data_IF_735092938260
#
_entry.id   IF_735092938260
#
_cell.length_a   1.000
_cell.length_b   1.000
_cell.length_c   1.000
_cell.angle_alpha   90.00
_cell.angle_beta   90.00
_cell.angle_gamma   90.00
#
_symmetry.space_group_name_H-M   'P 1'
#
loop_
_entity.id
_entity.type
_entity.pdbx_description
1 polymer ?
#
# COMPACT_ATOMS: atom_id res chain seq x y z
N UNK A 1 -40.39 -3.78 27.16
CA UNK A 1 -39.71 -3.34 26.61
C UNK A 1 -39.99 -2.02 26.96
N UNK A 2 -39.66 -0.95 27.97
CA UNK A 2 -40.44 0.45 28.34
C UNK A 2 -39.84 1.45 27.13
N UNK A 3 -40.81 2.01 26.52
CA UNK A 3 -40.27 3.62 25.48
C UNK A 3 -39.30 3.91 25.65
N UNK A 4 -39.14 4.75 26.91
CA UNK A 4 -37.82 5.41 27.28
C UNK A 4 -36.74 4.31 27.20
N UNK A 5 -36.47 2.83 27.52
CA UNK A 5 -35.40 2.38 26.93
C UNK A 5 -34.63 2.40 25.22
N UNK A 6 -36.04 2.11 24.70
CA UNK A 6 -35.74 2.61 22.66
C UNK A 6 -35.43 3.85 22.61
N UNK A 7 -35.65 4.96 23.30
CA UNK A 7 -35.50 6.49 23.07
C UNK A 7 -34.17 6.68 23.41
N UNK A 8 -34.05 5.80 24.54
CA UNK A 8 -32.16 5.83 24.97
C UNK A 8 -31.52 5.17 24.05
N UNK A 9 -31.74 4.07 23.27
CA UNK A 9 -31.04 3.60 22.57
C UNK A 9 -31.05 4.21 21.17
N UNK A 10 -32.21 4.71 20.86
CA UNK A 10 -32.12 5.63 19.88
C UNK A 10 -30.96 6.88 20.07
N UNK A 11 -31.21 8.06 20.77
CA UNK A 11 -29.96 8.62 20.68
C UNK A 11 -28.90 8.29 20.96
N UNK A 12 -28.55 7.35 21.83
CA UNK A 12 -27.17 6.53 21.96
C UNK A 12 -26.26 6.27 20.22
N UNK A 13 -27.50 5.73 20.00
CA UNK A 13 -27.08 5.35 18.48
C UNK A 13 -27.04 6.50 17.16
N UNK A 14 -27.70 7.31 17.79
CA UNK A 14 -27.41 8.70 16.89
C UNK A 14 -26.64 9.24 17.30
N UNK A 15 -25.75 9.18 18.51
CA UNK A 15 -24.53 9.98 18.84
C UNK A 15 -23.41 9.36 18.72
N UNK A 16 -23.53 8.39 18.22
CA UNK A 16 -22.60 7.45 17.71
C UNK A 16 -22.46 7.18 16.51
N UNK A 17 -23.46 7.26 15.91
CA UNK A 17 -22.94 7.45 14.34
C UNK A 17 -22.65 8.67 13.64
N UNK A 18 -22.72 9.78 14.60
CA UNK A 18 -22.68 11.41 14.16
C UNK A 18 -21.25 10.80 14.74
N UNK A 19 -20.79 10.57 15.84
CA UNK A 19 -19.65 10.81 16.19
C UNK A 19 -18.24 9.95 14.94
N UNK A 20 -18.66 8.90 14.51
CA UNK A 20 -18.28 8.25 13.43
C UNK A 20 -18.00 8.78 11.97
N UNK A 21 -19.16 9.39 11.64
CA UNK A 21 -18.89 10.31 10.16
C UNK A 21 -18.27 11.05 10.08
N UNK A 22 -17.14 11.94 10.90
CA UNK A 22 -15.93 12.57 10.86
C UNK A 22 -15.07 11.66 10.08
N UNK A 23 -14.84 10.35 10.61
CA UNK A 23 -14.27 9.47 10.25
C UNK A 23 -14.14 8.55 9.31
N UNK A 24 -15.82 8.14 8.73
CA UNK A 24 -15.90 7.80 7.57
C UNK A 24 -15.73 8.63 6.39
N UNK A 25 -16.48 9.63 6.56
CA UNK A 25 -17.00 10.91 5.51
C UNK A 25 -15.93 11.67 5.40
N UNK A 26 -15.18 12.56 5.94
CA UNK A 26 -14.45 13.17 6.02
C UNK A 26 -12.81 12.81 5.30
N UNK A 27 -12.95 11.70 5.27
CA UNK A 27 -11.51 11.13 4.32
C UNK A 27 -12.20 10.76 2.42
N UNK A 28 -13.45 10.53 2.54
CA UNK A 28 -14.33 10.57 1.25
C UNK A 28 -14.00 11.67 0.86
N UNK A 29 -14.70 12.73 1.39
CA UNK A 29 -15.22 14.23 1.02
C UNK A 29 -14.20 15.21 0.84
N UNK A 30 -13.19 15.29 1.94
CA UNK A 30 -11.74 16.03 1.58
C UNK A 30 -10.69 15.80 0.25
N UNK A 31 -11.59 14.68 -0.52
CA UNK A 31 -11.12 14.74 -1.87
C UNK A 31 -9.86 14.66 -2.64
N UNK A 32 -9.17 14.14 -1.63
CA UNK A 32 -7.42 13.47 -1.67
C UNK A 32 -7.36 12.77 -3.04
N UNK A 33 -8.26 12.84 -4.03
CA UNK A 33 -7.92 13.13 -5.56
C UNK A 33 -7.80 14.14 -6.21
N UNK A 34 -6.66 14.66 -5.45
CA UNK A 34 -6.53 16.41 -5.92
C UNK A 34 -5.28 15.55 -7.38
N UNK A 35 -6.20 16.17 -9.05
CA UNK A 35 -5.52 15.69 -10.34
C UNK A 35 -5.55 15.03 -10.77
N UNK A 36 -6.10 13.83 -11.00
CA UNK A 36 -6.26 12.72 -11.16
C UNK A 36 -6.93 12.95 -12.68
N UNK A 37 -7.99 13.49 -12.77
CA UNK A 37 -9.18 13.78 -13.22
C UNK A 37 -8.69 14.68 -14.82
N UNK A 38 -8.30 15.54 -14.81
CA UNK A 38 -7.66 16.68 -15.43
C UNK A 38 -6.40 15.71 -16.49
N UNK A 39 -5.67 14.90 -15.80
CA UNK A 39 -4.60 14.27 -16.49
C UNK A 39 -5.50 13.62 -17.43
N UNK A 40 -6.38 12.73 -16.78
CA UNK A 40 -7.05 11.68 -17.80
C UNK A 40 -7.57 12.28 -19.03
N UNK A 41 -8.25 13.60 -19.10
CA UNK A 41 -9.11 14.26 -20.48
C UNK A 41 -7.87 14.69 -21.12
N UNK A 42 -6.74 15.59 -20.75
CA UNK A 42 -5.63 15.94 -21.16
C UNK A 42 -4.83 15.17 -22.37
N UNK A 43 -4.23 14.42 -21.42
CA UNK A 43 -3.01 13.25 -21.47
C UNK A 43 -3.29 12.98 -22.94
N UNK A 44 -4.41 12.23 -23.60
CA UNK A 44 -4.36 11.50 -24.88
C UNK A 44 -4.02 12.82 -26.23
N UNK A 45 -4.62 13.88 -25.78
CA UNK A 45 -4.58 15.54 -26.75
C UNK A 45 -3.37 15.51 -27.10
N UNK A 46 -2.22 15.83 -25.85
CA UNK A 46 -0.99 16.31 -25.42
C UNK A 46 -0.34 15.10 -26.04
N UNK A 47 -0.66 13.54 -25.69
CA UNK A 47 -0.06 12.34 -26.66
C UNK A 47 0.04 13.15 -28.45
N UNK A 48 -1.38 13.25 -28.82
CA UNK A 48 -2.02 13.59 -30.34
C UNK A 48 -1.09 15.05 -30.94
N UNK A 49 -1.01 15.94 -29.64
CA UNK A 49 0.19 17.27 -30.38
C UNK A 49 1.47 16.72 -30.45
N UNK A 50 2.02 15.73 -29.39
CA UNK A 50 3.24 15.75 -29.81
C UNK A 50 3.83 14.47 -30.79
N UNK A 51 3.15 13.78 -31.32
CA UNK A 51 2.93 12.75 -32.23
C UNK A 51 2.82 13.73 -33.38
N UNK A 52 1.92 14.93 -33.38
CA UNK A 52 1.86 15.95 -34.54
C UNK A 52 3.00 16.47 -34.89
N UNK A 53 3.93 17.01 -33.94
CA UNK A 53 5.30 17.34 -33.85
C UNK A 53 5.78 16.53 -34.25
N UNK A 54 6.36 15.54 -33.65
CA UNK A 54 7.13 14.48 -34.53
C UNK A 54 7.03 14.21 -35.66
N UNK A 55 5.87 14.15 -36.74
CA UNK A 55 5.41 13.99 -37.69
C UNK A 55 5.93 15.11 -38.80
N UNK A 56 5.92 15.91 -38.14
CA UNK A 56 5.94 17.49 -38.86
C UNK A 56 7.50 18.10 -38.77
N UNK A 57 8.23 17.40 -37.79
CA UNK A 57 9.51 17.87 -37.63
C UNK A 57 10.58 17.15 -38.98
N UNK A 58 10.77 18.19 -40.13
CA UNK A 58 11.31 17.58 -40.96
C UNK A 58 12.58 18.82 -41.17
N UNK A 59 13.45 17.65 -41.33
CA UNK A 59 14.79 18.50 -41.48
C UNK A 59 16.15 18.73 -40.52
N UNK A 60 15.99 18.15 -39.52
CA UNK A 60 17.50 18.16 -38.96
C UNK A 60 17.72 16.60 -38.00
N UNK A 61 18.95 16.39 -37.56
CA UNK A 61 19.21 15.22 -36.73
C UNK A 61 18.46 14.91 -35.00
N UNK A 62 18.78 16.38 -35.27
CA UNK A 62 18.04 16.75 -33.62
C UNK A 62 16.94 17.29 -33.57
N UNK A 63 16.22 16.84 -32.65
CA UNK A 63 14.94 17.67 -31.93
C UNK A 63 14.92 18.26 -30.88
N UNK A 64 14.43 19.05 -30.10
CA UNK A 64 14.44 20.13 -28.47
C UNK A 64 13.01 20.34 -28.47
N UNK A 65 12.10 19.92 -27.56
CA UNK A 65 10.88 20.17 -27.00
C UNK A 65 10.91 20.30 -25.73
N UNK A 66 9.89 21.03 -24.79
CA UNK A 66 9.66 21.32 -24.02
C UNK A 66 9.20 21.15 -23.43
N UNK A 67 9.48 20.10 -21.82
CA UNK A 67 8.78 18.83 -21.28
C UNK A 67 7.34 19.94 -20.94
N UNK A 68 7.26 21.18 -20.40
CA UNK A 68 6.38 21.91 -20.07
C UNK A 68 5.38 22.14 -20.97
N UNK A 69 5.48 22.28 -22.53
CA UNK A 69 4.35 22.08 -23.14
C UNK A 69 3.55 20.74 -23.06
N UNK A 70 3.95 19.85 -22.15
CA UNK A 70 3.31 18.06 -22.32
C UNK A 70 3.36 17.98 -20.88
N UNK A 71 3.35 19.09 -19.85
CA UNK A 71 2.74 18.52 -18.43
C UNK A 71 2.30 17.54 -17.87
N UNK A 72 0.87 16.63 -18.34
CA UNK A 72 0.40 15.78 -18.45
C UNK A 72 1.18 14.40 -18.74
N UNK A 73 1.91 14.27 -19.62
CA UNK A 73 3.14 13.42 -20.29
C UNK A 73 4.07 13.46 -19.01
N UNK A 74 4.18 12.00 -18.55
CA UNK A 74 5.34 11.46 -18.30
C UNK A 74 6.31 11.55 -19.56
N UNK A 75 7.55 11.93 -18.57
CA UNK A 75 9.28 12.08 -19.42
C UNK A 75 9.60 10.14 -19.89
N UNK A 76 8.83 9.68 -19.18
CA UNK A 76 8.90 7.96 -19.97
C UNK A 76 7.86 8.05 -21.00
N UNK A 77 6.86 8.46 -20.83
CA UNK A 77 5.57 8.42 -21.99
C UNK A 77 6.65 9.37 -23.08
N UNK A 78 6.30 10.67 -22.87
CA UNK A 78 7.21 11.12 -24.48
C UNK A 78 8.13 10.43 -24.78
N UNK A 79 8.98 9.82 -24.13
CA UNK A 79 10.24 8.65 -24.65
C UNK A 79 9.71 7.91 -25.64
N UNK A 80 8.63 7.46 -24.87
CA UNK A 80 8.07 5.97 -25.56
C UNK A 80 6.94 6.31 -26.78
N UNK A 81 6.44 7.66 -27.10
CA UNK A 81 5.58 8.13 -28.29
C UNK A 81 7.06 8.70 -28.94
N UNK A 82 8.21 9.23 -28.95
CA UNK A 82 9.21 9.34 -29.75
C UNK A 82 10.00 8.39 -30.26
N UNK A 83 9.95 7.44 -29.55
CA UNK A 83 10.87 5.88 -29.80
C UNK A 83 10.15 5.47 -31.21
N UNK A 84 8.75 5.28 -31.13
CA UNK A 84 8.32 4.65 -32.35
C UNK A 84 8.38 5.88 -33.79
N UNK A 85 8.64 6.93 -33.51
CA UNK A 85 9.17 7.55 -34.84
C UNK A 85 10.41 7.94 -34.88
N UNK A 86 11.24 6.91 -34.11
CA UNK A 86 12.84 6.72 -34.48
C UNK A 86 13.51 7.24 -33.92
N UNK A 87 12.68 8.88 -32.97
CA UNK A 87 14.06 9.80 -32.05
C UNK A 87 14.20 8.98 -30.87
N UNK A 88 15.25 8.88 -30.25
CA UNK A 88 15.76 8.94 -29.08
C UNK A 88 16.14 10.29 -28.11
N UNK A 89 15.88 10.19 -27.04
CA UNK A 89 15.93 11.34 -25.89
C UNK A 89 17.85 11.27 -25.55
N UNK A 90 18.66 12.53 -25.89
CA UNK A 90 20.02 12.37 -25.72
C UNK A 90 20.16 12.65 -24.29
N UNK A 91 19.82 14.06 -23.87
CA UNK A 91 19.80 14.82 -22.71
C UNK A 91 18.34 15.52 -22.27
N UNK A 92 18.47 15.84 -20.97
CA UNK A 92 17.51 17.22 -20.98
C UNK A 92 17.88 18.15 -19.93
N UNK A 93 17.67 19.20 -20.14
CA UNK A 93 18.47 20.16 -19.75
C UNK A 93 17.20 21.16 -18.60
N UNK A 94 17.13 21.15 -17.85
CA UNK A 94 16.24 22.00 -16.79
C UNK A 94 16.77 23.64 -16.49
N UNK A 95 15.97 24.70 -17.41
CA UNK A 95 16.45 26.03 -17.38
C UNK A 95 14.79 26.90 -16.98
N UNK A 96 15.16 27.07 -15.89
CA UNK A 96 14.43 27.87 -15.28
C UNK A 96 13.05 27.96 -15.44
N UNK A 97 12.30 28.41 -16.59
CA UNK A 97 10.99 28.31 -16.93
C UNK A 97 10.24 27.36 -17.86
N UNK A 98 11.53 26.32 -18.26
CA UNK A 98 11.51 25.64 -19.57
C UNK A 98 12.22 23.97 -18.84
N UNK A 99 11.65 22.92 -19.37
CA UNK A 99 12.93 21.63 -19.28
C UNK A 99 12.50 20.80 -20.95
N UNK A 100 13.85 21.15 -21.17
CA UNK A 100 14.09 21.21 -22.85
C UNK A 100 14.73 19.52 -22.63
N UNK A 101 14.09 18.55 -23.33
CA UNK A 101 13.83 17.07 -24.00
C UNK A 101 14.73 17.17 -25.12
N UNK A 102 16.41 16.58 -25.20
CA UNK A 102 16.77 16.69 -26.55
C UNK A 102 16.59 15.65 -26.90
N UNK A 103 16.26 15.41 -28.75
CA UNK A 103 16.20 14.27 -28.93
C UNK A 103 16.97 13.87 -30.55
N UNK A 104 17.51 13.19 -30.47
CA UNK A 104 18.47 12.39 -32.16
C UNK A 104 17.60 11.78 -32.72
N UNK A 105 17.33 12.01 -33.79
CA UNK A 105 16.86 10.77 -34.99
C UNK A 105 18.06 9.61 -35.38
N UNK A 106 17.08 8.71 -34.76
CA UNK A 106 18.07 7.02 -34.73
C UNK A 106 17.26 6.39 -34.89
N UNK A 107 16.63 5.90 -36.51
CA UNK A 107 16.01 4.56 -36.83
C UNK A 107 16.10 3.60 -36.50
N UNK A 108 17.39 2.73 -36.56
CA UNK A 108 17.85 1.78 -36.47
C UNK A 108 18.10 1.17 -35.50
N UNK A 109 18.53 2.42 -34.03
CA UNK A 109 18.23 1.81 -32.53
C UNK A 109 17.13 1.00 -32.36
N UNK A 110 16.91 -0.46 -31.75
CA UNK A 110 15.95 -0.89 -31.11
C UNK A 110 15.59 -0.62 -30.48
N UNK A 111 14.02 -0.39 -30.43
CA UNK A 111 13.46 0.09 -28.90
C UNK A 111 12.74 -1.35 -28.66
N UNK A 112 12.57 -1.40 -27.14
CA UNK A 112 11.54 -2.14 -26.72
C UNK A 112 10.55 -1.15 -26.10
N UNK A 113 9.06 -1.78 -26.73
CA UNK A 113 8.30 -0.83 -26.13
C UNK A 113 7.54 -1.10 -24.77
N UNK A 114 6.95 -0.44 -24.47
CA UNK A 114 6.61 -0.34 -22.95
C UNK A 114 5.67 -1.45 -22.38
N UNK A 115 5.07 -2.20 -23.42
CA UNK A 115 4.55 -3.79 -23.31
C UNK A 115 5.46 -4.95 -23.14
N UNK A 116 6.47 -4.57 -23.87
CA UNK A 116 7.93 -5.92 -23.87
C UNK A 116 8.34 -5.34 -22.34
N UNK A 117 8.76 -3.94 -21.89
CA UNK A 117 9.35 -3.70 -20.51
C UNK A 117 8.59 -4.36 -19.88
N UNK A 118 7.11 -3.98 -19.69
CA UNK A 118 6.78 -4.26 -18.34
C UNK A 118 6.31 -6.21 -18.45
N UNK A 119 5.73 -6.68 -19.63
CA UNK A 119 6.06 -7.96 -19.72
C UNK A 119 7.48 -8.66 -19.20
N UNK A 120 8.65 -8.33 -19.16
CA UNK A 120 10.13 -8.73 -18.90
C UNK A 120 10.08 -8.15 -17.57
N UNK A 121 9.85 -7.17 -16.78
CA UNK A 121 9.78 -6.50 -15.44
C UNK A 121 9.00 -7.40 -14.52
N UNK A 122 7.64 -7.98 -15.39
CA UNK A 122 6.73 -8.80 -14.18
C UNK A 122 7.45 -10.12 -14.61
N UNK A 123 8.18 -10.57 -15.22
CA UNK A 123 8.87 -12.23 -15.36
C UNK A 123 9.50 -11.55 -14.46
N UNK A 124 10.47 -11.33 -14.44
CA UNK A 124 11.61 -11.36 -13.61
C UNK A 124 11.23 -10.49 -12.12
N UNK A 125 9.95 -10.27 -11.87
CA UNK A 125 9.63 -9.62 -10.40
C UNK A 125 9.17 -10.86 -9.67
N UNK A 126 10.30 -10.53 -8.34
CA UNK A 126 9.68 -11.14 -6.85
C UNK A 126 8.75 -10.24 -6.34
N UNK A 127 7.94 -11.32 -5.69
CA UNK A 127 7.15 -10.87 -4.73
C UNK A 127 7.58 -10.20 -3.22
N UNK A 128 7.52 -9.18 -2.94
CA UNK A 128 7.91 -8.75 -1.43
C UNK A 128 7.58 -9.38 -0.39
N UNK A 129 8.17 -9.34 0.67
CA UNK A 129 8.52 -10.13 2.16
C UNK A 129 6.78 -10.18 2.26
N UNK A 130 6.00 -8.95 2.29
CA UNK A 130 4.56 -8.65 2.27
C UNK A 130 3.62 -9.55 1.44
N UNK A 131 4.43 -10.05 0.61
CA UNK A 131 3.19 -10.72 -0.65
C UNK A 131 2.64 -10.00 -1.94
N UNK A 132 3.25 -8.70 -1.76
CA UNK A 132 3.26 -7.71 -3.18
C UNK A 132 4.32 -7.15 -3.81
N UNK A 133 4.16 -6.81 -5.04
CA UNK A 133 5.23 -6.42 -5.88
C UNK A 133 4.82 -4.82 -6.18
N UNK A 134 5.70 -3.94 -5.79
CA UNK A 134 5.36 -2.54 -6.18
C UNK A 134 5.69 -2.33 -7.78
N UNK A 135 4.65 -1.28 -8.55
CA UNK A 135 4.64 -1.59 -9.74
C UNK A 135 4.49 0.03 -10.05
N UNK A 136 5.45 0.99 -10.46
CA UNK A 136 5.62 1.93 -10.82
C UNK A 136 4.62 2.64 -12.19
N UNK A 137 3.23 2.60 -12.04
CA UNK A 137 2.51 2.60 -13.60
C UNK A 137 2.73 3.80 -14.36
N UNK A 138 3.66 4.81 -13.66
CA UNK A 138 4.15 6.23 -14.86
C UNK A 138 5.42 5.57 -15.48
N UNK A 139 5.79 4.86 -15.26
CA UNK A 139 7.44 4.56 -16.07
C UNK A 139 6.45 3.76 -17.69
N UNK A 140 4.95 3.51 -17.16
CA UNK A 140 3.87 2.37 -18.71
C UNK A 140 2.85 3.16 -18.88
N UNK A 141 3.30 4.75 -18.69
CA UNK A 141 1.66 5.33 -18.56
C UNK A 141 1.70 6.03 -20.27
N UNK A 142 2.36 5.14 -21.12
CA UNK A 142 1.78 5.30 -22.70
C UNK A 142 1.26 4.28 -22.85
N UNK A 143 0.76 2.98 -22.20
CA UNK A 143 0.12 2.15 -22.08
C UNK A 143 -1.23 2.63 -21.81
N UNK A 144 -2.66 2.35 -22.51
CA UNK A 144 -3.79 1.71 -22.31
C UNK A 144 -3.62 1.55 -20.71
N UNK A 145 -4.66 1.83 -19.71
CA UNK A 145 -5.08 1.19 -18.35
C UNK A 145 -5.23 -0.52 -18.75
N UNK A 146 -6.34 -0.56 -19.35
CA UNK A 146 -6.64 -2.23 -20.22
C UNK A 146 -5.36 -2.97 -20.84
N UNK A 147 -4.47 -2.37 -21.83
CA UNK A 147 -3.58 -2.84 -21.78
C UNK A 147 -2.25 -3.36 -20.99
N UNK A 148 -2.27 -2.35 -19.84
CA UNK A 148 -1.58 -2.85 -18.75
C UNK A 148 -2.18 -3.86 -18.06
N UNK A 149 -3.49 -3.50 -17.85
CA UNK A 149 -4.01 -4.89 -17.00
C UNK A 149 -4.06 -6.16 -17.66
N UNK A 150 -4.51 -6.23 -19.00
CA UNK A 150 -4.20 -7.09 -19.88
C UNK A 150 -2.76 -7.89 -19.39
N UNK A 151 -1.50 -7.06 -19.89
CA UNK A 151 -0.02 -7.68 -19.52
C UNK A 151 0.62 -7.92 -18.05
N UNK A 152 -0.40 -7.51 -17.07
CA UNK A 152 -0.31 -8.55 -15.82
C UNK A 152 -0.98 -9.41 -15.70
N UNK A 153 -1.85 -9.83 -16.01
CA UNK A 153 -2.86 -10.67 -15.80
C UNK A 153 -2.00 -12.01 -16.68
N UNK A 154 -1.28 -11.49 -18.09
CA UNK A 154 -1.10 -12.51 -19.09
C UNK A 154 0.22 -13.35 -18.13
N UNK A 155 1.11 -12.23 -16.99
CA UNK A 155 2.17 -12.33 -16.62
C UNK A 155 1.92 -13.33 -15.00
N UNK A 156 0.60 -13.54 -14.64
CA UNK A 156 0.13 -14.75 -13.23
C UNK A 156 -0.15 -13.67 -12.37
N UNK A 157 0.16 -12.17 -12.52
CA UNK A 157 -0.48 -11.18 -11.61
C UNK A 157 -1.85 -10.59 -11.58
N UNK A 158 -1.72 -10.25 -10.32
CA UNK A 158 -3.35 -9.45 -9.99
C UNK A 158 -3.11 -8.65 -9.33
N UNK A 159 -4.16 -7.37 -9.21
CA UNK A 159 -3.82 -6.18 -8.42
C UNK A 159 -4.53 -6.70 -7.22
N UNK A 160 -3.46 -6.12 -6.34
CA UNK A 160 -3.52 -6.36 -4.47
C UNK A 160 -4.81 -5.64 -3.82
N UNK A 161 -5.71 -5.92 -3.18
CA UNK A 161 -7.04 -5.01 -2.34
C UNK A 161 -6.29 -3.98 -1.69
N UNK A 162 -4.69 -4.60 -1.39
CA UNK A 162 -4.49 -2.69 -0.74
C UNK A 162 -3.74 -1.67 -1.47
N UNK A 163 -4.93 -0.49 -1.23
CA UNK A 163 -4.81 0.54 -1.94
C UNK A 163 -3.13 1.26 -1.37
N UNK A 164 -3.08 1.71 -2.85
CA UNK A 164 -1.26 2.49 -2.50
C UNK A 164 -1.55 3.58 -3.43
N UNK A 165 -1.23 4.83 -2.75
CA UNK A 165 -1.69 5.99 -3.95
C UNK A 165 -0.25 6.04 -4.83
N UNK A 166 -0.71 6.18 -6.17
CA UNK A 166 0.59 6.48 -6.95
C UNK A 166 1.02 5.54 -7.67
N UNK A 167 1.23 4.08 -6.57
CA UNK A 167 1.32 3.31 -7.07
C UNK A 167 0.80 1.72 -7.48
N UNK A 168 1.14 0.61 -7.96
CA UNK A 168 0.10 -0.49 -8.61
C UNK A 168 0.59 -1.41 -7.42
N UNK A 169 -0.08 -1.76 -6.05
CA UNK A 169 -0.21 -2.67 -5.74
C UNK A 169 0.19 -4.15 -6.46
N UNK A 170 0.79 -4.92 -6.97
CA UNK A 170 0.41 -6.22 -7.66
C UNK A 170 0.75 -7.85 -6.45
N UNK A 171 -0.09 -8.87 -6.70
CA UNK A 171 -0.04 -10.25 -5.74
C UNK A 171 0.27 -11.30 -7.23
N UNK A 172 0.54 -11.91 -6.38
CA UNK A 172 0.55 -13.68 -7.68
C UNK A 172 -0.34 -14.14 -7.28
N UNK A 173 -1.44 -15.15 -7.83
CA UNK A 173 -2.70 -15.71 -7.55
C UNK A 173 -2.12 -17.05 -6.56
N UNK A 174 -3.30 -17.26 -5.85
CA UNK A 174 -2.95 -17.89 -4.30
C UNK A 174 -1.78 -17.10 -3.29
N UNK A 175 -1.24 -15.94 -3.27
CA UNK A 175 -0.20 -15.21 -2.54
C UNK A 175 -1.01 -14.56 -1.14
N UNK A 176 -0.95 -15.02 -0.27
CA UNK A 176 -1.67 -13.73 0.91
C UNK A 176 -1.03 -12.75 1.05
N UNK A 177 -1.73 -11.48 0.59
CA UNK A 177 -1.40 -10.07 0.81
C UNK A 177 -1.08 -10.00 2.44
N UNK A 178 0.10 -9.31 2.71
CA UNK A 178 -0.39 -8.28 3.73
C UNK A 178 -0.80 -7.08 3.79
N UNK A 179 -2.20 -7.02 5.00
CA UNK A 179 -2.77 -5.54 5.00
C UNK A 179 -2.16 -4.33 5.79
N UNK A 180 -1.17 -4.47 6.26
CA UNK A 180 -0.16 -3.89 7.04
C UNK A 180 -0.76 -3.92 8.37
N UNK A 181 -1.98 -4.14 8.69
CA UNK A 181 -2.26 -4.91 10.18
C UNK A 181 -2.03 -5.85 10.84
N UNK A 182 -1.71 -6.81 10.31
CA UNK A 182 -0.33 -7.88 10.41
C UNK A 182 0.56 -8.04 11.01
N UNK A 183 1.05 -6.94 11.04
CA UNK A 183 2.75 -6.32 11.57
C UNK A 183 3.87 -6.78 10.59
N UNK A 184 3.70 -8.09 9.22
CA UNK A 184 5.06 -8.45 8.92
C UNK A 184 5.05 -7.50 7.59
N UNK A 185 5.35 -5.73 8.04
CA UNK A 185 5.76 -4.97 7.35
C UNK A 185 7.60 -5.13 7.07
N UNK A 186 8.10 -5.43 5.32
CA UNK A 186 9.35 -5.68 5.29
C UNK A 186 9.76 -4.50 4.52
N UNK A 187 8.51 -3.49 4.96
CA UNK A 187 8.84 -2.58 4.00
C UNK A 187 8.78 -2.33 2.44
N UNK A 188 8.76 -3.56 1.72
CA UNK A 188 8.67 -3.39 0.42
C UNK A 188 9.70 -4.13 0.03
N UNK A 189 10.64 -4.53 0.54
CA UNK A 189 11.94 -5.52 0.62
C UNK A 189 11.62 -6.97 -0.34
N UNK A 190 12.25 -7.86 -1.07
CA UNK A 190 12.03 -8.71 -1.63
C UNK A 190 13.03 -10.24 -0.74
N UNK A 191 12.46 -10.47 -0.40
CA UNK A 191 13.01 -12.11 0.57
C UNK A 191 14.70 -11.92 -0.21
N UNK A 192 14.55 -12.52 -1.20
CA UNK A 192 15.78 -12.50 -2.24
C UNK A 192 16.47 -11.53 -1.94
N UNK A 193 16.39 -10.73 -2.31
CA UNK A 193 17.73 -9.42 -1.84
C UNK A 193 17.63 -9.51 -0.19
N UNK A 194 16.87 -9.92 0.84
CA UNK A 194 17.29 -10.14 2.01
C UNK A 194 18.23 -11.03 2.52
N UNK A 195 18.37 -12.16 1.45
CA UNK A 195 19.00 -13.02 1.86
C UNK A 195 20.30 -13.13 1.22
N UNK A 196 20.71 -12.06 0.30
CA UNK A 196 21.84 -11.86 -0.23
C UNK A 196 22.46 -10.82 0.74
N UNK A 197 21.74 -10.07 1.72
CA UNK A 197 22.43 -9.19 2.61
C UNK A 197 23.34 -10.18 4.35
N UNK A 198 24.42 -10.21 4.10
CA UNK A 198 25.46 -11.14 5.12
C UNK A 198 24.94 -10.99 6.26
N UNK A 199 24.40 -10.00 7.14
CA UNK A 199 24.12 -10.10 7.87
C UNK A 199 22.75 -10.35 8.30
N UNK A 200 22.10 -10.73 7.15
CA UNK A 200 20.76 -11.07 7.11
C UNK A 200 20.95 -12.60 7.27
N UNK A 201 21.56 -12.61 6.06
CA UNK A 201 21.62 -14.69 5.69
C UNK A 201 22.24 -14.99 6.94
N UNK A 202 23.43 -14.38 7.81
CA UNK A 202 24.02 -15.36 9.31
C UNK A 202 22.78 -15.47 9.88
N UNK A 203 21.80 -14.38 10.25
CA UNK A 203 20.85 -14.56 11.02
C UNK A 203 19.63 -15.98 10.71
N UNK A 204 19.69 -15.72 9.43
CA UNK A 204 18.25 -16.45 8.78
C UNK A 204 18.75 -18.06 9.00
N UNK A 205 20.48 -18.08 8.54
CA UNK A 205 21.02 -19.77 9.25
C UNK A 205 20.87 -19.94 10.54
N UNK A 206 21.45 -18.69 11.38
CA UNK A 206 21.06 -19.23 13.11
C UNK A 206 20.20 -19.18 13.43
N UNK A 207 18.74 -18.86 12.76
CA UNK A 207 17.30 -19.21 13.02
C UNK A 207 16.83 -20.46 12.32
N UNK A 208 17.70 -21.09 11.35
CA UNK A 208 17.32 -22.80 10.93
C UNK A 208 17.90 -23.87 11.50
N UNK A 209 19.10 -23.03 12.19
CA UNK A 209 19.77 -24.13 13.00
C UNK A 209 19.16 -23.99 14.01
N UNK A 210 18.56 -23.40 14.97
CA UNK A 210 17.52 -23.30 16.05
C UNK A 210 15.73 -23.79 15.67
N UNK A 211 15.68 -23.71 14.60
CA UNK A 211 14.51 -23.94 14.32
C UNK A 211 13.87 -24.86 13.51
N UNK A 212 15.13 -25.50 12.82
CA UNK A 212 14.90 -26.56 11.80
C UNK A 212 14.37 -25.84 10.41
N UNK A 213 13.69 -24.71 9.98
CA UNK A 213 13.08 -24.00 8.96
C UNK A 213 13.94 -22.55 8.62
N UNK A 214 14.26 -22.45 7.42
CA UNK A 214 14.57 -21.08 6.66
C UNK A 214 13.41 -19.72 6.88
N UNK A 215 13.63 -18.50 7.87
CA UNK A 215 12.65 -17.62 8.26
C UNK A 215 12.16 -16.86 6.94
N UNK A 216 13.13 -16.73 6.06
CA UNK A 216 12.75 -15.91 4.37
C UNK A 216 12.06 -17.36 3.21
N UNK A 217 12.41 -18.20 3.81
CA UNK A 217 11.82 -19.08 2.76
C UNK A 217 10.05 -18.43 1.92
N UNK A 218 9.93 -18.63 1.20
CA UNK A 218 8.54 -18.40 0.55
C UNK A 218 7.43 -19.07 1.60
N UNK A 219 7.45 -20.24 2.15
CA UNK A 219 6.79 -21.00 2.58
C UNK A 219 6.50 -20.46 4.10
N UNK A 220 7.61 -20.36 4.53
CA UNK A 220 7.55 -19.69 5.73
C UNK A 220 7.05 -18.64 6.00
N UNK A 221 7.13 -17.75 5.32
CA UNK A 221 6.51 -16.25 5.17
C UNK A 221 4.99 -16.47 4.94
N UNK A 222 4.62 -17.30 4.03
CA UNK A 222 3.30 -17.52 3.89
C UNK A 222 2.71 -17.95 5.05
N UNK A 223 3.54 -18.75 6.18
CA UNK A 223 2.45 -19.37 7.16
C UNK A 223 2.62 -18.24 8.05
N UNK A 224 3.49 -17.78 8.15
CA UNK A 224 3.42 -16.42 8.96
C UNK A 224 2.35 -15.55 8.93
N UNK A 225 2.46 -15.28 7.51
CA UNK A 225 0.82 -13.91 6.83
C UNK A 225 -0.35 -14.89 7.05
N UNK A 226 -0.37 -16.14 6.81
CA UNK A 226 -1.72 -17.03 7.34
C UNK A 226 -1.53 -17.20 8.40
N UNK A 227 -0.87 -16.78 9.80
CA UNK A 227 -1.16 -16.98 10.66
C UNK A 227 -1.69 -15.62 11.52
N UNK A 228 -1.17 -14.63 10.97
CA UNK A 228 -0.98 -13.14 11.29
C UNK A 228 -2.29 -13.09 11.13
N UNK A 229 -3.08 -13.71 9.92
CA UNK A 229 -4.44 -13.10 9.40
C UNK A 229 -5.50 -13.72 10.59
N UNK A 230 -5.09 -15.03 10.61
CA UNK A 230 -6.04 -15.58 11.29
C UNK A 230 -6.51 -15.17 13.03
N UNK A 231 -5.02 -14.69 13.70
CA UNK A 231 -4.98 -14.00 14.40
C UNK A 231 -5.46 -12.46 14.53
N UNK A 232 -5.24 -11.91 13.68
CA UNK A 232 -5.83 -10.21 13.67
C UNK A 232 -6.94 -10.27 13.10
N UNK A 233 -7.88 -11.70 13.04
CA UNK A 233 -9.66 -12.33 12.99
C UNK A 233 -9.87 -12.51 14.04
N UNK A 234 -9.27 -12.87 15.00
CA UNK A 234 -9.23 -13.19 16.57
C UNK A 234 -9.46 -12.00 17.65
N UNK A 235 -8.50 -11.29 17.56
CA UNK A 235 -8.13 -10.19 18.16
C UNK A 235 -8.57 -8.49 17.95
N UNK A 236 -8.86 -8.41 16.55
CA UNK A 236 -9.66 -7.31 16.41
C UNK A 236 -11.00 -6.93 16.52
N UNK A 237 -12.05 -7.98 16.68
CA UNK A 237 -13.51 -7.42 17.13
C UNK A 237 -13.11 -7.63 18.87
N UNK A 238 -12.55 -8.18 19.54
CA UNK A 238 -12.28 -8.08 20.78
C UNK A 238 -11.97 -6.48 21.33
N UNK A 239 -10.68 -6.23 20.47
CA UNK A 239 -10.13 -5.30 20.70
C UNK A 239 -11.16 -3.75 20.51
N UNK A 240 -11.68 -3.89 19.49
CA UNK A 240 -12.56 -2.91 18.88
C UNK A 240 -14.09 -3.27 19.74
N UNK A 241 -14.16 -3.58 20.39
CA UNK A 241 -15.90 -3.98 21.39
C UNK A 241 -15.18 -3.34 22.87
N UNK A 242 -13.62 -3.87 22.91
CA UNK A 242 -13.38 -3.45 24.08
C UNK A 242 -12.92 -1.89 24.48
N UNK A 243 -12.90 -1.49 23.40
CA UNK A 243 -12.35 0.61 22.72
C UNK A 243 -13.96 0.81 22.90
N UNK A 244 -14.98 0.41 22.00
CA UNK A 244 -16.76 0.92 22.01
C UNK A 244 -17.04 0.83 23.34
N UNK A 245 -16.75 0.19 24.21
CA UNK A 245 -17.27 -0.30 25.46
C UNK A 245 -16.36 0.81 26.79
N UNK A 246 -15.54 0.87 26.50
CA UNK A 246 -14.79 2.20 27.07
C UNK A 246 -14.84 2.90 27.14
N UNK A 247 -15.17 3.70 25.45
CA UNK A 247 -15.53 5.15 25.05
C UNK A 247 -16.97 5.45 25.67
N UNK A 248 -17.73 4.65 25.32
CA UNK A 248 -19.17 4.95 25.91
C UNK A 248 -19.61 4.74 27.26
N UNK A 249 -18.71 3.89 27.69
CA UNK A 249 -19.39 3.97 28.86
C UNK A 249 -18.26 4.58 30.32
N UNK A 250 -17.41 5.70 29.76
CA UNK A 250 -17.04 6.59 30.60
C UNK A 250 -17.60 7.70 30.55
N UNK A 251 -18.72 7.99 29.55
CA UNK A 251 -19.69 9.19 29.74
C UNK A 251 -20.94 9.22 30.66
N UNK A 252 -21.75 7.90 30.50
CA UNK A 252 -22.60 7.51 31.66
C UNK A 252 -22.23 7.24 33.05
N UNK A 253 -20.75 6.92 33.08
CA UNK A 253 -19.81 7.24 34.47
C UNK A 253 -19.94 8.25 35.03
N UNK A 254 -19.44 9.26 34.43
CA UNK A 254 -19.00 10.46 34.71
C UNK A 254 -20.16 11.61 34.87
N UNK A 255 -21.29 11.21 34.55
CA UNK A 255 -22.78 11.53 34.36
C UNK A 255 -23.13 10.84 35.78
N UNK A 256 -23.65 9.73 35.76
CA UNK A 256 -24.22 9.00 37.16
C UNK A 256 -23.04 9.34 38.98
N UNK A 257 -21.52 9.75 38.35
CA UNK A 257 -21.18 10.14 39.23
C UNK A 257 -21.46 11.55 39.36
N UNK A 258 -22.28 12.60 39.36
CA UNK A 258 -22.77 13.74 40.01
C UNK A 258 -23.87 14.05 40.26
N UNK A 259 -25.05 12.42 40.11
CA UNK A 259 -25.89 12.15 40.48
C UNK A 259 -26.12 11.41 41.85
N UNK A 260 -24.26 10.55 42.04
CA UNK A 260 -24.41 9.75 43.03
C UNK A 260 -24.45 8.22 42.27
N UNK A 261 -23.32 7.53 43.24
CA UNK A 261 -23.16 6.19 42.96
C UNK A 261 -23.93 5.41 42.62
N UNK A 262 -24.99 5.06 43.22
CA UNK A 262 -26.82 4.68 43.14
C UNK A 262 -27.16 5.03 42.04
N UNK A 263 -26.98 6.13 41.61
CA UNK A 263 -27.66 6.09 40.18
C UNK A 263 -27.57 5.22 39.11
N UNK A 264 -28.69 4.69 38.31
CA UNK A 264 -28.96 3.70 37.35
C UNK A 264 -27.88 4.20 36.12
N UNK A 265 -27.49 5.43 35.72
CA UNK A 265 -26.54 5.94 34.65
C UNK A 265 -25.49 5.09 34.85
N UNK A 266 -25.09 5.82 36.65
CA UNK A 266 -23.52 5.14 37.13
C UNK A 266 -23.07 3.90 37.16
N UNK A 267 -24.11 2.95 37.24
CA UNK A 267 -24.22 1.55 37.42
C UNK A 267 -23.91 1.00 35.63
N UNK A 268 -24.62 1.58 34.64
CA UNK A 268 -24.73 1.02 33.49
C UNK A 268 -23.38 1.79 33.32
N UNK A 269 -22.51 2.84 33.33
CA UNK A 269 -21.25 3.13 33.10
C UNK A 269 -20.55 1.94 33.80
N UNK A 270 -20.71 1.78 35.33
CA UNK A 270 -19.39 0.53 35.38
C UNK A 270 -19.75 -0.38 34.83
N UNK A 271 -20.94 -1.16 34.97
CA UNK A 271 -20.90 -2.46 33.76
C UNK A 271 -20.61 -2.29 32.27
N UNK A 272 -20.38 -1.65 31.79
CA UNK A 272 -19.92 -1.32 30.52
C UNK A 272 -18.62 -1.25 30.55
N UNK A 273 -17.89 -0.27 31.55
CA UNK A 273 -16.37 -0.71 31.42
C UNK A 273 -15.89 -1.97 32.17
N UNK A 274 -16.62 -2.45 33.43
CA UNK A 274 -16.25 -4.29 33.53
C UNK A 274 -16.21 -4.93 32.25
N UNK A 275 -17.33 -5.11 31.34
CA UNK A 275 -17.56 -5.93 30.04
C UNK A 275 -16.49 -5.56 29.06
N UNK A 276 -16.23 -4.08 29.25
CA UNK A 276 -14.70 -3.96 28.41
C UNK A 276 -13.71 -4.08 28.72
N UNK A 277 -13.54 -4.37 30.29
CA UNK A 277 -12.08 -4.91 30.73
C UNK A 277 -12.18 -6.25 30.65
N UNK A 278 -13.30 -7.33 30.55
CA UNK A 278 -13.28 -9.00 30.24
C UNK A 278 -12.91 -8.72 28.63
N UNK A 279 -13.15 -8.37 27.54
CA UNK A 279 -12.45 -7.66 26.19
C UNK A 279 -11.15 -7.62 26.70
N UNK A 280 -10.54 -6.88 27.03
CA UNK A 280 -9.05 -6.58 27.33
C UNK A 280 -8.61 -7.62 28.02
N UNK A 281 -8.77 -8.74 28.76
CA UNK A 281 -8.08 -9.77 29.32
C UNK A 281 -8.46 -10.64 28.59
N UNK A 282 -9.36 -10.97 27.27
CA UNK A 282 -9.45 -11.49 26.04
C UNK A 282 -8.76 -11.35 25.34
N UNK A 283 -8.39 -10.14 24.79
CA UNK A 283 -7.44 -9.40 23.61
C UNK A 283 -5.92 -9.66 23.92
N UNK A 284 -6.22 -9.40 25.27
CA UNK A 284 -4.75 -9.97 25.62
C UNK A 284 -4.25 -11.52 26.09
N UNK A 285 -5.01 -12.17 25.84
CA UNK A 285 -5.01 -13.81 26.11
C UNK A 285 -4.68 -14.17 24.43
N UNK A 286 -5.52 -13.97 23.82
CA UNK A 286 -5.59 -13.84 22.41
C UNK A 286 -4.24 -13.44 21.81
N UNK A 287 -3.03 -12.20 22.39
CA UNK A 287 -2.54 -11.39 22.02
C UNK A 287 -0.67 -12.40 22.60
N UNK A 288 -1.13 -13.10 23.61
CA UNK A 288 0.06 -14.01 24.19
C UNK A 288 -0.19 -15.53 23.74
N UNK A 289 -1.31 -15.88 23.27
CA UNK A 289 -1.19 -17.61 22.04
C UNK A 289 -0.71 -16.59 21.14
N UNK A 290 -0.87 -16.07 20.70
CA UNK A 290 -0.06 -15.14 19.27
C UNK A 290 1.40 -15.06 19.16
N UNK A 291 2.20 -14.69 20.31
CA UNK A 291 3.18 -14.51 20.94
C UNK A 291 4.19 -16.05 20.78
N UNK A 292 2.90 -16.92 21.70
CA UNK A 292 3.62 -18.44 21.74
C UNK A 292 3.96 -18.61 20.23
N UNK A 293 2.89 -18.73 19.37
CA UNK A 293 3.00 -19.40 18.31
C UNK A 293 4.17 -18.66 17.69
N UNK A 294 3.85 -17.69 17.22
CA UNK A 294 4.63 -16.84 15.91
C UNK A 294 5.26 -15.67 15.82
N UNK A 295 5.50 -15.85 17.44
CA UNK A 295 6.03 -14.64 17.74
C UNK A 295 7.33 -14.46 17.90
N UNK A 296 8.48 -15.62 18.22
CA UNK A 296 9.58 -16.08 17.67
C UNK A 296 10.08 -15.23 16.10
N UNK A 297 9.46 -16.07 15.24
CA UNK A 297 9.97 -16.13 14.08
C UNK A 297 9.06 -14.58 13.48
N UNK A 298 8.55 -14.47 13.84
CA UNK A 298 8.08 -12.97 13.76
C UNK A 298 8.89 -11.63 13.85
N UNK A 299 10.00 -11.95 15.56
CA UNK A 299 10.96 -11.20 16.42
C UNK A 299 12.06 -10.79 15.17
N UNK A 300 12.90 -12.23 14.93
CA UNK A 300 13.71 -12.57 14.15
C UNK A 300 13.34 -12.00 12.78
N UNK A 301 12.31 -12.06 12.14
CA UNK A 301 11.90 -10.74 11.06
C UNK A 301 12.60 -9.52 10.77
N UNK A 302 11.75 -8.78 11.99
CA UNK A 302 11.78 -7.57 12.55
C UNK A 302 13.41 -7.18 12.98
N UNK A 303 13.99 -7.82 13.43
CA UNK A 303 15.29 -8.02 13.55
C UNK A 303 16.00 -7.30 12.27
N UNK A 304 15.86 -8.84 11.62
CA UNK A 304 16.86 -8.56 10.37
C UNK A 304 16.12 -7.52 9.27
N UNK A 305 14.96 -7.37 9.13
CA UNK A 305 14.83 -5.76 9.02
C UNK A 305 15.44 -4.62 9.04
N UNK A 306 15.32 -4.54 11.07
CA UNK A 306 16.74 -3.37 11.67
C UNK A 306 18.01 -3.50 10.94
N UNK A 307 18.65 -5.08 10.83
CA UNK A 307 19.69 -5.10 10.38
C UNK A 307 20.21 -4.47 8.85
N UNK A 308 19.20 -4.84 7.88
CA UNK A 308 19.13 -4.26 6.35
C UNK A 308 19.10 -2.87 6.65
N UNK A 309 18.16 -2.20 7.27
CA UNK A 309 17.60 -0.90 7.25
C UNK A 309 18.98 -0.43 8.05
N UNK A 310 20.00 -0.61 8.79
CA UNK A 310 21.18 0.46 9.29
C UNK A 310 22.21 0.24 8.17
N UNK A 311 22.29 -0.72 7.45
CA UNK A 311 23.59 -0.74 6.57
C UNK A 311 23.24 -0.22 5.23
N UNK A 312 21.70 0.17 4.41
CA UNK A 312 21.36 0.83 3.70
C UNK A 312 21.25 2.51 4.22
N UNK A 313 21.37 2.49 5.30
CA UNK A 313 21.47 4.04 5.67
C UNK A 313 22.39 4.41 6.04
N UNK A 314 24.02 4.03 6.28
CA UNK A 314 25.21 3.88 6.72
C UNK A 314 25.91 3.99 5.47
N UNK A 315 25.78 3.95 3.58
CA UNK A 315 26.05 4.45 2.60
C UNK A 315 25.44 5.41 1.97
#
# INVERSE_FOLDING_TARGET
>A
MSEDLIETITVVLGYVLLALLPFCVVPTLMGLRIGTGKRKKTAPKQASAFEERLRNHTGRSTMTVDWMDYEYLSQPAIRDLAAVWGWRLRSDEPSGRQWLLHFAYEPDTPYEGPAARLAAELADADIDADGVYLLDPTRYSALPDEERDRIIAAAGWQRSPRAAVSILSLTKEGTLVNNGLSGIDLGGVPASELQQHPGVAERAKAFEAQHGFDPLAPAALNHLRTRGKYWLKWYLPLAALCGLLWFLGVFPLFIGLEDGTDSEVFQVGAWMMLAGTAFALAAAFVSILKRREIGAHFKEIQRMRRVYRRSTTSN
#
